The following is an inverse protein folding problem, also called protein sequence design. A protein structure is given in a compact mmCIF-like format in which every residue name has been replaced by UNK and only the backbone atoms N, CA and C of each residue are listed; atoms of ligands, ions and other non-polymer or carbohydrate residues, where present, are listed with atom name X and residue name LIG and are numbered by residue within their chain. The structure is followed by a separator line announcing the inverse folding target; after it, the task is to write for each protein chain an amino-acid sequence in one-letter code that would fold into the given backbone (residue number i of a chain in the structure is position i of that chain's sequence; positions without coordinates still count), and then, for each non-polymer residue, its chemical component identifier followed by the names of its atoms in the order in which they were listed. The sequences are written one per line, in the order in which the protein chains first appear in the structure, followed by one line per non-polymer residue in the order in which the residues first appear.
data_IF_388767488244
#
_entry.id   IF_388767488244
#
_cell.length_a   1.000
_cell.length_b   1.000
_cell.length_c   1.000
_cell.angle_alpha   90.00
_cell.angle_beta   90.00
_cell.angle_gamma   90.00
#
_symmetry.space_group_name_H-M   'P 1'
#
loop_
_entity.id
_entity.type
_entity.pdbx_description
1 polymer ?
#
# COMPACT_ATOMS: atom_id res chain seq x y z
N UNK A 1 -9.70 -13.60 -48.74
CA UNK A 1 -9.66 -13.38 -47.03
C UNK A 1 -10.98 -12.60 -47.11
N UNK A 2 -12.20 -12.72 -46.64
CA UNK A 2 -12.97 -11.61 -46.31
C UNK A 2 -12.77 -11.17 -44.98
N UNK A 3 -12.19 -9.94 -44.70
CA UNK A 3 -12.28 -9.40 -43.34
C UNK A 3 -13.51 -9.48 -42.66
N UNK A 4 -14.82 -9.74 -43.04
CA UNK A 4 -16.03 -9.64 -42.64
C UNK A 4 -16.70 -11.06 -41.94
N UNK A 5 -16.06 -11.79 -42.51
CA UNK A 5 -15.64 -13.56 -42.28
C UNK A 5 -15.48 -13.73 -40.83
N UNK A 6 -13.77 -13.02 -40.80
CA UNK A 6 -12.92 -13.16 -39.54
C UNK A 6 -13.36 -12.35 -38.32
N UNK A 7 -13.92 -11.23 -38.52
CA UNK A 7 -14.64 -10.32 -37.40
C UNK A 7 -15.96 -11.37 -37.13
N UNK A 8 -16.71 -11.62 -37.87
CA UNK A 8 -17.87 -12.56 -37.35
C UNK A 8 -17.21 -13.45 -36.52
N UNK A 9 -16.54 -14.57 -37.20
CA UNK A 9 -15.74 -15.57 -36.10
C UNK A 9 -15.55 -15.25 -34.84
N UNK A 10 -14.38 -13.99 -34.83
CA UNK A 10 -13.90 -13.60 -33.68
C UNK A 10 -14.76 -13.39 -32.18
N UNK A 11 -15.86 -12.75 -32.88
CA UNK A 11 -16.77 -12.19 -32.05
C UNK A 11 -18.09 -12.77 -31.83
N UNK A 12 -18.22 -13.98 -32.48
CA UNK A 12 -19.57 -15.15 -32.14
C UNK A 12 -19.39 -15.28 -30.92
N UNK A 13 -18.28 -15.72 -30.26
CA UNK A 13 -18.12 -16.09 -28.92
C UNK A 13 -17.39 -15.24 -27.77
N UNK A 14 -18.02 -13.89 -27.44
CA UNK A 14 -17.28 -13.05 -26.76
C UNK A 14 -17.96 -12.83 -25.55
N UNK A 15 -17.85 -13.66 -24.10
CA UNK A 15 -18.52 -13.68 -23.53
C UNK A 15 -18.14 -11.59 -22.63
N UNK A 16 -19.72 -11.30 -22.20
CA UNK A 16 -19.11 -9.87 -21.58
C UNK A 16 -18.94 -10.59 -20.08
N UNK A 17 -17.55 -9.97 -20.62
CA UNK A 17 -17.10 -9.09 -18.86
C UNK A 17 -17.64 -8.32 -18.16
N UNK A 18 -17.96 -8.67 -16.74
CA UNK A 18 -18.98 -8.14 -15.55
C UNK A 18 -18.06 -6.73 -15.38
N UNK A 19 -18.37 -5.78 -15.50
CA UNK A 19 -17.99 -4.28 -15.66
C UNK A 19 -16.89 -4.07 -13.73
N UNK A 20 -17.81 -5.21 -12.98
CA UNK A 20 -16.29 -5.10 -12.04
C UNK A 20 -15.80 -5.78 -11.62
N UNK A 21 -16.04 -7.28 -12.57
CA UNK A 21 -15.17 -8.30 -12.37
C UNK A 21 -13.51 -8.15 -12.26
N UNK A 22 -12.74 -6.82 -12.68
CA UNK A 22 -11.38 -6.41 -12.37
C UNK A 22 -11.23 -5.88 -10.34
N UNK A 23 -12.40 -4.82 -10.28
CA UNK A 23 -12.08 -4.50 -9.14
C UNK A 23 -12.71 -5.47 -7.77
N UNK A 24 -13.62 -6.38 -8.03
CA UNK A 24 -13.80 -7.85 -7.07
C UNK A 24 -12.20 -8.73 -6.97
N UNK A 25 -11.52 -8.79 -7.85
CA UNK A 25 -10.82 -9.40 -7.91
C UNK A 25 -9.27 -8.79 -7.02
N UNK A 26 -9.46 -7.59 -7.32
CA UNK A 26 -8.07 -6.92 -6.66
C UNK A 26 -8.37 -6.90 -5.26
N UNK A 27 -9.97 -6.41 -4.95
CA UNK A 27 -10.61 -6.36 -3.78
C UNK A 27 -10.44 -7.84 -3.18
N UNK A 28 -11.02 -8.89 -3.55
CA UNK A 28 -10.33 -9.96 -2.96
C UNK A 28 -8.73 -10.89 -2.82
N UNK A 29 -7.69 -10.07 -3.89
CA UNK A 29 -6.51 -10.13 -3.45
C UNK A 29 -6.02 -9.33 -2.11
N UNK A 30 -6.57 -8.26 -2.05
CA UNK A 30 -6.31 -7.41 -0.84
C UNK A 30 -6.84 -8.01 0.21
N UNK A 31 -8.21 -8.72 0.39
CA UNK A 31 -8.45 -8.85 1.37
C UNK A 31 -7.91 -10.28 1.76
N UNK A 32 -7.56 -11.13 1.65
CA UNK A 32 -6.64 -12.59 1.49
C UNK A 32 -5.72 -12.49 2.22
N UNK A 33 -5.17 -11.22 1.26
CA UNK A 33 -4.01 -10.75 1.83
C UNK A 33 -3.80 -10.14 3.67
N UNK A 34 -4.58 -9.14 3.33
CA UNK A 34 -4.77 -8.29 4.84
C UNK A 34 -5.18 -9.38 5.78
N UNK A 35 -6.08 -10.06 5.54
CA UNK A 35 -6.25 -11.36 6.59
C UNK A 35 -5.28 -12.41 7.11
N UNK A 36 -4.19 -12.65 6.41
CA UNK A 36 -2.94 -12.91 6.12
C UNK A 36 -2.06 -12.30 6.88
N UNK A 37 -2.31 -11.37 6.47
CA UNK A 37 -1.62 -10.22 7.68
C UNK A 37 -1.53 -9.95 8.73
N UNK A 38 -2.89 -9.97 9.34
CA UNK A 38 -3.40 -9.82 10.61
C UNK A 38 -2.90 -10.69 11.33
N UNK A 39 -2.82 -12.08 10.59
CA UNK A 39 -2.54 -13.45 11.45
C UNK A 39 -1.66 -13.25 11.84
N UNK A 40 -0.43 -13.17 10.77
CA UNK A 40 0.86 -12.88 11.33
C UNK A 40 0.94 -11.85 12.39
N UNK A 41 0.11 -10.79 12.47
CA UNK A 41 0.64 -9.60 13.52
C UNK A 41 0.02 -10.30 14.69
N UNK A 42 -1.04 -10.39 14.63
CA UNK A 42 -1.32 -11.26 15.77
C UNK A 42 -0.93 -12.43 16.61
N UNK A 43 -0.33 -13.35 15.31
CA UNK A 43 0.22 -14.84 16.40
C UNK A 43 1.69 -14.38 16.34
N UNK A 44 2.64 -13.85 15.33
CA UNK A 44 3.76 -13.49 14.99
C UNK A 44 4.48 -12.22 16.24
N UNK A 45 3.76 -11.53 16.12
CA UNK A 45 3.97 -10.11 16.80
C UNK A 45 3.52 -9.65 17.98
N UNK A 46 2.52 -10.35 17.97
CA UNK A 46 1.54 -10.07 19.24
C UNK A 46 0.61 -8.68 18.85
N UNK A 47 -0.35 -8.66 19.44
CA UNK A 47 -1.27 -7.15 19.34
C UNK A 47 -0.90 -6.03 20.47
N UNK A 48 -0.74 -5.35 20.61
CA UNK A 48 -0.31 -4.49 21.67
C UNK A 48 -1.57 -4.31 22.30
N UNK A 49 -1.13 -4.35 24.00
CA UNK A 49 -2.28 -4.68 25.14
C UNK A 49 -2.79 -4.11 25.18
N UNK A 50 -2.55 -2.29 24.88
CA UNK A 50 -3.19 -0.84 25.34
C UNK A 50 -4.01 -0.23 24.12
N UNK A 51 -4.45 -1.37 23.07
CA UNK A 51 -4.87 -1.07 22.06
C UNK A 51 -5.76 -0.21 21.96
N UNK A 52 -6.86 -0.63 22.65
CA UNK A 52 -8.32 -0.14 23.57
C UNK A 52 -7.92 1.21 23.99
N UNK A 53 -7.45 1.78 24.41
CA UNK A 53 -6.67 3.14 25.35
C UNK A 53 -5.64 3.62 23.71
N UNK A 54 -4.82 3.24 22.99
CA UNK A 54 -4.49 3.77 22.43
C UNK A 54 -5.62 4.57 20.94
N UNK A 55 -6.49 3.22 20.85
CA UNK A 55 -7.98 4.06 20.21
C UNK A 55 -8.39 5.46 20.50
N UNK A 56 -8.37 5.71 21.31
CA UNK A 56 -8.62 6.97 22.06
C UNK A 56 -7.59 8.00 21.69
N UNK A 57 -6.70 7.95 22.05
CA UNK A 57 -5.02 8.74 21.55
C UNK A 57 -5.38 9.46 19.86
N UNK A 58 -5.38 10.89 20.25
CA UNK A 58 -5.01 11.32 18.89
C UNK A 58 -4.23 10.53 18.07
N UNK A 59 -3.09 10.30 18.81
CA UNK A 59 -2.06 10.06 17.67
C UNK A 59 -2.07 8.49 16.79
N UNK A 60 -2.82 7.59 17.62
CA UNK A 60 -3.17 6.77 16.82
C UNK A 60 -3.53 7.11 15.14
N UNK A 61 -4.68 7.75 15.83
CA UNK A 61 -5.65 8.40 14.44
C UNK A 61 -4.95 8.75 13.46
N UNK A 62 -4.11 9.82 13.40
CA UNK A 62 -3.12 10.53 12.65
C UNK A 62 -2.14 9.19 11.59
N UNK A 63 -1.40 8.42 12.73
CA UNK A 63 -0.74 7.01 11.82
C UNK A 63 -1.97 6.42 11.14
N UNK A 64 -2.95 6.21 11.24
CA UNK A 64 -3.86 5.73 10.60
C UNK A 64 -4.49 5.95 9.54
N UNK A 65 -5.20 7.34 9.55
CA UNK A 65 -5.18 8.12 8.53
C UNK A 65 -4.32 8.53 7.76
N UNK A 66 -2.98 8.60 7.99
CA UNK A 66 -1.85 9.07 6.84
C UNK A 66 -1.78 7.25 6.29
N UNK A 67 -1.70 6.29 6.87
CA UNK A 67 -1.48 5.21 6.33
C UNK A 67 -2.64 4.39 5.31
N UNK A 68 -3.62 5.03 5.93
CA UNK A 68 -4.94 4.63 5.16
C UNK A 68 -5.03 5.39 3.60
N UNK A 69 -4.75 7.12 3.93
CA UNK A 69 -4.87 8.08 2.68
C UNK A 69 -3.80 7.35 1.70
N UNK A 70 -2.58 7.12 2.04
CA UNK A 70 -1.52 6.29 1.14
C UNK A 70 -2.06 5.04 0.44
N UNK A 71 -2.96 4.37 1.30
CA UNK A 71 -3.40 3.00 0.93
C UNK A 71 -4.31 3.16 -0.14
N UNK A 72 -5.85 3.99 0.02
CA UNK A 72 -6.61 4.70 -1.00
C UNK A 72 -6.06 5.11 -2.20
N UNK A 73 -4.95 6.31 -2.37
CA UNK A 73 -4.72 6.67 -3.56
C UNK A 73 -3.81 5.52 -4.29
N UNK A 74 -3.24 4.65 -3.43
CA UNK A 74 -2.31 3.24 -4.01
C UNK A 74 -3.05 2.48 -4.77
N UNK A 75 -4.01 2.15 -4.10
CA UNK A 75 -5.10 0.86 -4.65
C UNK A 75 -6.14 1.44 -6.05
N UNK A 76 -6.26 2.97 -5.65
CA UNK A 76 -6.88 3.63 -6.79
C UNK A 76 -5.43 3.42 -8.29
N UNK A 77 -4.86 3.74 -7.66
CA UNK A 77 -3.82 3.77 -8.92
C UNK A 77 -3.34 2.25 -9.24
N UNK A 78 -3.38 1.32 -8.46
CA UNK A 78 -3.52 -0.01 -8.28
C UNK A 78 -5.04 -0.12 -10.07
N UNK A 79 -6.12 0.03 -9.41
CA UNK A 79 -7.26 0.12 -10.46
C UNK A 79 -6.94 0.58 -11.75
N UNK A 80 -6.22 1.56 -11.96
CA UNK A 80 -6.10 2.15 -12.66
C UNK A 80 -5.39 1.61 -13.80
N UNK A 81 -4.14 1.22 -13.62
CA UNK A 81 -2.95 0.60 -14.02
C UNK A 81 -3.50 -0.57 -14.00
N UNK A 82 -4.46 -1.82 -13.89
CA UNK A 82 -5.10 -2.77 -14.29
C UNK A 82 -5.78 -2.60 -15.25
N UNK A 83 -5.62 -1.20 -16.03
CA UNK A 83 -6.72 -1.17 -17.16
C UNK A 83 -5.59 -0.92 -18.09
N UNK A 84 -5.68 -1.37 -19.56
CA UNK A 84 -4.67 -1.36 -20.52
C UNK A 84 -4.96 0.45 -21.47
N UNK A 85 -5.62 1.44 -20.38
CA UNK A 85 -5.72 2.53 -20.92
C UNK A 85 -4.51 3.12 -20.62
N UNK A 86 -4.25 4.58 -21.79
CA UNK A 86 -3.19 5.19 -21.26
C UNK A 86 -3.82 6.38 -19.68
N UNK A 87 -3.04 5.45 -18.94
CA UNK A 87 -2.94 6.16 -17.86
C UNK A 87 -1.96 6.96 -16.97
N UNK A 88 -2.79 8.80 -16.62
CA UNK A 88 -2.11 9.63 -16.27
C UNK A 88 -1.28 9.71 -15.33
N UNK A 89 -0.20 9.55 -15.10
CA UNK A 89 0.54 9.16 -13.52
C UNK A 89 0.37 10.60 -12.95
N UNK A 90 -0.64 11.51 -13.02
CA UNK A 90 -0.27 13.05 -12.36
C UNK A 90 -0.92 12.52 -10.94
N UNK A 91 -1.85 11.39 -10.83
CA UNK A 91 -2.68 11.61 -9.63
C UNK A 91 -1.36 10.99 -8.90
N UNK A 92 -0.50 10.92 -9.30
CA UNK A 92 0.41 10.43 -7.55
C UNK A 92 0.58 11.60 -7.01
N UNK A 93 0.34 13.04 -7.40
CA UNK A 93 1.22 13.93 -6.85
C UNK A 93 -0.07 14.07 -5.33
N UNK A 94 -1.10 13.74 -5.63
CA UNK A 94 -2.10 13.13 -4.52
C UNK A 94 -1.48 12.44 -3.00
N UNK A 95 -0.88 12.02 -3.62
CA UNK A 95 -0.15 11.38 -2.36
C UNK A 95 0.88 12.29 -1.40
N UNK A 96 1.19 13.06 -1.79
CA UNK A 96 1.91 14.74 -1.28
C UNK A 96 1.21 15.36 -0.41
N UNK A 97 -0.24 15.46 -0.12
CA UNK A 97 -0.95 15.73 0.99
C UNK A 97 -1.11 15.23 1.86
N UNK A 98 -1.04 13.74 2.08
CA UNK A 98 -0.78 13.29 3.53
C UNK A 98 0.21 13.13 3.95
N UNK A 99 1.44 13.19 3.06
CA UNK A 99 2.61 13.34 3.60
C UNK A 99 3.10 14.47 3.73
N UNK A 100 2.65 15.98 3.50
CA UNK A 100 2.68 16.89 3.54
C UNK A 100 2.00 17.41 5.21
N UNK A 101 0.65 16.92 5.35
CA UNK A 101 -0.07 17.23 6.65
C UNK A 101 0.64 15.98 7.32
N UNK A 102 1.35 15.29 7.26
CA UNK A 102 2.25 14.40 8.20
C UNK A 102 3.48 15.29 9.01
N UNK A 103 4.03 16.03 8.22
CA UNK A 103 5.27 16.58 7.92
C UNK A 103 5.03 17.94 8.90
N UNK A 104 4.06 18.45 8.63
CA UNK A 104 3.20 19.65 9.67
C UNK A 104 3.30 19.19 10.85
N UNK A 105 2.77 18.17 11.28
CA UNK A 105 2.30 17.84 12.56
C UNK A 105 3.44 17.78 13.58
N UNK A 106 4.40 16.90 12.62
CA UNK A 106 5.54 16.56 13.18
C UNK A 106 6.85 16.98 13.07
N UNK A 107 6.12 18.11 12.54
CA UNK A 107 7.41 19.89 12.22
C UNK A 107 6.61 20.61 13.84
N UNK A 108 5.49 20.69 14.12
CA UNK A 108 4.77 21.01 15.32
C UNK A 108 5.28 20.49 16.47
N UNK A 109 5.45 19.10 16.60
CA UNK A 109 5.76 18.41 17.44
C UNK A 109 7.14 18.40 17.73
N UNK A 110 8.09 18.45 17.37
CA UNK A 110 9.42 18.98 17.37
C UNK A 110 9.51 20.28 17.63
N UNK A 111 8.49 21.54 17.12
CA UNK A 111 8.89 22.71 17.42
C UNK A 111 8.56 23.33 19.29
N UNK A 112 7.40 22.21 19.32
CA UNK A 112 7.23 22.45 20.75
C UNK A 112 8.04 21.26 21.70
N UNK A 113 8.85 20.66 21.54
CA UNK A 113 9.86 19.70 21.86
C UNK A 113 11.02 20.04 22.30
N UNK A 114 11.55 19.95 23.31
CA UNK A 114 13.32 20.62 23.86
C UNK A 114 14.13 19.81 22.57
N UNK A 115 15.20 20.15 21.99
CA UNK A 115 15.90 20.05 21.37
C UNK A 115 16.75 18.60 21.21
N UNK A 116 17.12 18.14 22.56
CA UNK A 116 18.02 17.12 22.79
C UNK A 116 16.86 15.65 23.23
N UNK A 117 15.36 15.84 23.07
CA UNK A 117 14.36 14.90 22.78
C UNK A 117 13.68 14.78 21.22
N UNK A 118 14.94 15.45 20.13
CA UNK A 118 14.27 15.27 19.02
C UNK A 118 14.43 14.38 18.55
N UNK A 119 15.92 13.54 18.94
CA UNK A 119 16.46 12.60 18.38
C UNK A 119 15.93 10.92 18.97
N UNK A 120 15.42 11.17 20.22
CA UNK A 120 14.86 10.11 20.66
C UNK A 120 13.35 10.04 20.02
N UNK A 121 12.31 11.18 19.60
CA UNK A 121 11.21 11.27 19.01
C UNK A 121 11.51 11.02 17.35
N UNK A 122 12.38 10.86 16.57
CA UNK A 122 12.39 10.73 15.17
C UNK A 122 13.28 8.94 15.07
N UNK A 123 14.33 8.58 15.95
CA UNK A 123 14.50 7.49 15.94
C UNK A 123 13.48 6.44 16.75
N UNK A 124 13.29 7.04 17.72
CA UNK A 124 12.10 5.78 18.82
C UNK A 124 12.93 4.96 19.25
N UNK A 125 11.99 3.96 19.79
CA UNK A 125 12.38 2.46 19.91
C UNK A 125 12.55 1.58 18.90
N UNK A 126 11.74 1.64 18.15
CA UNK A 126 11.69 0.69 16.89
C UNK A 126 12.26 0.80 15.50
N UNK A 127 12.89 1.83 15.44
CA UNK A 127 13.38 2.39 13.96
C UNK A 127 14.15 1.15 13.07
N UNK A 128 14.83 0.60 14.07
CA UNK A 128 15.95 -0.90 12.95
C UNK A 128 14.99 -1.89 12.48
N UNK A 129 13.92 -2.01 12.56
CA UNK A 129 13.14 -3.23 12.95
C UNK A 129 11.71 -2.26 11.93
N UNK A 130 10.98 -1.54 12.23
CA UNK A 130 10.06 -0.77 11.76
C UNK A 130 10.10 -1.35 10.27
N UNK A 131 11.04 -0.82 9.21
CA UNK A 131 10.83 -0.58 8.01
C UNK A 131 10.86 -1.69 7.64
N UNK A 132 11.34 -3.09 8.18
CA UNK A 132 11.34 -4.55 7.30
C UNK A 132 10.16 -4.79 8.10
N UNK A 133 9.78 -4.85 8.92
CA UNK A 133 8.23 -5.19 9.44
C UNK A 133 7.29 -5.03 8.58
N UNK A 134 7.24 -3.66 7.87
CA UNK A 134 6.00 -2.90 7.23
C UNK A 134 6.24 -3.69 5.95
N UNK A 135 7.94 -4.00 5.40
CA UNK A 135 8.04 -4.21 3.92
C UNK A 135 7.80 -6.37 4.34
N UNK A 136 7.97 -7.16 4.86
CA UNK A 136 7.55 -8.42 5.27
C UNK A 136 5.99 -8.40 5.20
N UNK A 137 5.75 -7.90 6.10
CA UNK A 137 4.12 -7.94 6.04
C UNK A 137 3.28 -7.43 4.96
N UNK A 138 4.34 -6.38 3.97
CA UNK A 138 3.76 -6.26 2.87
C UNK A 138 3.96 -6.91 1.69
N UNK A 139 4.62 -8.38 2.24
CA UNK A 139 4.57 -9.39 0.76
C UNK A 139 3.30 -10.54 0.85
N UNK A 140 2.34 -10.63 1.89
CA UNK A 140 1.22 -11.50 1.69
C UNK A 140 0.12 -10.48 0.65
N UNK A 141 0.05 -9.67 0.77
CA UNK A 141 -0.96 -8.04 0.42
C UNK A 141 -0.01 -7.84 -1.03
N UNK A 142 0.94 -7.73 -1.51
CA UNK A 142 1.30 -8.18 -3.00
C UNK A 142 1.59 -9.41 -3.45
N UNK A 143 1.73 -10.45 -3.25
CA UNK A 143 1.11 -11.25 -3.93
C UNK A 143 -0.41 -11.76 -4.06
N UNK A 144 -0.83 -11.15 -3.50
CA UNK A 144 -2.62 -11.07 -3.25
C UNK A 144 -2.95 -10.22 -4.92
N UNK A 145 -1.91 -9.00 -4.81
CA UNK A 145 -1.95 -8.33 -5.77
C UNK A 145 -1.70 -8.58 -7.31
N UNK A 146 -0.43 -9.53 -6.95
CA UNK A 146 0.17 -10.07 -8.40
C UNK A 146 -0.85 -11.23 -8.58
N UNK A 147 -1.06 -11.89 -8.09
CA UNK A 147 -2.03 -12.99 -8.49
C UNK A 147 -3.52 -12.42 -9.23
N UNK A 148 -4.01 -11.11 -8.59
CA UNK A 148 -5.07 -10.26 -9.22
C UNK A 148 -4.60 -9.54 -10.94
N UNK A 149 -3.13 -8.98 -11.14
CA UNK A 149 -2.52 -8.20 -11.99
C UNK A 149 -2.09 -9.80 -13.26
N UNK A 150 -1.96 -10.95 -12.74
CA UNK A 150 -1.98 -12.30 -13.77
C UNK A 150 -3.12 -12.98 -14.64
N UNK A 151 -3.88 -11.86 -14.15
CA UNK A 151 -5.51 -11.98 -14.84
C UNK A 151 -5.83 -10.98 -15.67
N UNK A 152 -4.93 -9.91 -15.21
CA UNK A 152 -5.44 -8.44 -16.39
C UNK A 152 -4.04 -8.46 -16.93
N UNK A 153 -4.20 -7.71 -17.91
CA UNK A 153 -3.05 -6.94 -19.01
C UNK A 153 -2.65 -6.21 -19.20
N UNK A 154 -1.71 -5.65 -18.06
CA UNK A 154 -1.17 -4.12 -18.03
C UNK A 154 -0.34 -3.97 -18.60
N UNK A 155 -0.05 -2.96 -19.37
CA UNK A 155 0.73 -2.51 -20.50
C UNK A 155 2.30 -2.15 -19.93
N UNK A 156 2.19 -1.81 -18.68
CA UNK A 156 3.26 -0.71 -17.95
C UNK A 156 4.03 -1.93 -17.07
N UNK A 157 4.00 -2.54 -16.73
CA UNK A 157 4.60 -3.63 -15.70
C UNK A 157 5.42 -3.16 -14.62
N UNK A 158 6.56 -2.12 -14.99
CA UNK A 158 7.34 -1.34 -13.75
C UNK A 158 6.26 -0.65 -13.24
N UNK A 159 5.57 0.17 -13.58
CA UNK A 159 4.26 0.85 -12.70
C UNK A 159 3.39 0.36 -12.30
N UNK A 160 2.60 -1.02 -12.58
CA UNK A 160 1.69 -1.74 -12.08
C UNK A 160 2.60 -2.30 -10.81
N UNK A 161 3.62 -2.85 -10.62
CA UNK A 161 4.31 -3.80 -9.73
C UNK A 161 4.89 -2.26 -8.61
N UNK A 162 4.84 -1.18 -8.84
CA UNK A 162 5.72 0.12 -8.01
C UNK A 162 4.13 0.36 -7.32
N UNK A 163 3.08 0.59 -8.14
CA UNK A 163 1.70 0.38 -7.69
C UNK A 163 1.06 -0.39 -6.69
N UNK A 164 1.41 -1.68 -6.95
CA UNK A 164 1.42 -3.23 -6.20
C UNK A 164 2.13 -3.08 -4.74
N UNK A 165 3.18 -2.50 -5.00
CA UNK A 165 4.16 -2.46 -3.85
C UNK A 165 3.86 -1.30 -2.71
N UNK A 166 3.57 -0.60 -3.37
CA UNK A 166 2.99 0.85 -2.52
C UNK A 166 1.82 0.65 -1.91
N UNK A 167 0.57 0.03 -2.51
CA UNK A 167 -0.84 -0.26 -1.90
C UNK A 167 -0.45 -1.10 -0.62
N UNK A 168 0.40 -2.38 -1.28
CA UNK A 168 0.72 -3.39 0.11
C UNK A 168 1.21 -2.87 1.07
N UNK A 169 2.95 -2.21 0.90
CA UNK A 169 3.50 -1.38 2.11
C UNK A 169 2.63 -0.45 2.77
N UNK A 170 1.78 -0.04 2.05
CA UNK A 170 0.46 1.30 3.03
C UNK A 170 -0.94 0.10 3.40
N UNK A 171 -1.03 -0.54 3.24
CA UNK A 171 -1.97 -1.61 3.69
C UNK A 171 -1.58 -2.39 5.02
N UNK A 172 -0.11 -2.82 4.80
CA UNK A 172 0.71 -3.46 6.00
C UNK A 172 1.13 -2.51 6.80
N UNK A 173 1.63 -1.01 6.52
CA UNK A 173 1.52 -0.07 7.43
C UNK A 173 0.67 0.15 8.34
N UNK A 174 -0.92 0.09 7.72
CA UNK A 174 -2.17 0.48 8.49
C UNK A 174 -2.61 -0.59 9.42
N UNK A 175 -2.29 -2.22 8.88
CA UNK A 175 -2.20 -2.75 9.85
C UNK A 175 -1.58 -2.95 11.23
N UNK A 176 0.00 -2.31 10.64
CA UNK A 176 0.78 -2.55 11.83
C UNK A 176 0.86 -1.60 12.72
N UNK A 177 -0.10 -0.68 12.66
CA UNK A 177 -0.47 0.04 13.69
C UNK A 177 -1.37 -0.61 14.93
N UNK A 178 -1.80 -1.71 14.45
CA UNK A 178 -2.06 -2.38 15.80
C UNK A 178 -1.21 -3.26 16.78
N UNK A 179 -0.05 -3.44 16.26
CA UNK A 179 1.18 -3.60 17.16
C UNK A 179 2.13 -2.18 17.79
N UNK A 180 2.64 -1.35 16.65
CA UNK A 180 3.62 -0.20 17.14
C UNK A 180 3.30 0.21 18.14
N UNK A 181 3.85 0.43 19.26
CA UNK A 181 4.13 1.57 19.88
C UNK A 181 3.99 2.84 20.15
N UNK A 182 4.67 3.20 19.12
CA UNK A 182 5.34 4.36 18.95
C UNK A 182 4.42 5.74 18.63
N UNK A 183 4.32 6.54 18.95
CA UNK A 183 3.39 7.86 19.45
C UNK A 183 3.90 9.54 18.28
N UNK A 184 5.24 9.09 17.84
CA UNK A 184 6.22 9.96 17.34
C UNK A 184 5.35 10.13 15.87
N UNK A 185 5.04 11.53 15.74
CA UNK A 185 4.35 11.77 13.59
C UNK A 185 5.86 11.51 13.09
N UNK A 186 6.77 12.35 13.54
CA UNK A 186 7.66 12.51 12.63
C UNK A 186 8.58 10.69 12.60
N UNK A 187 8.50 9.83 13.49
CA UNK A 187 8.80 8.37 13.21
C UNK A 187 8.26 8.07 12.40
N UNK A 188 6.69 8.04 11.83
CA UNK A 188 5.92 7.39 11.21
C UNK A 188 6.29 8.09 9.88
N UNK A 189 6.17 9.69 9.74
CA UNK A 189 6.37 10.27 8.44
C UNK A 189 7.79 9.40 7.90
N UNK A 190 9.18 9.33 9.07
CA UNK A 190 10.53 8.58 8.24
C UNK A 190 9.95 7.38 8.15
N UNK A 191 9.95 6.18 8.88
CA UNK A 191 10.15 4.92 9.33
C UNK A 191 9.11 4.30 8.02
N UNK A 192 7.89 4.70 8.39
CA UNK A 192 6.93 3.90 7.59
C UNK A 192 6.97 4.32 6.16
N UNK A 193 6.68 5.97 6.17
CA UNK A 193 7.57 5.64 4.71
C UNK A 193 8.61 5.14 3.81
N UNK A 194 9.33 4.91 4.89
CA UNK A 194 10.67 4.24 4.14
C UNK A 194 10.02 2.44 3.83
N UNK A 195 9.77 1.95 4.81
CA UNK A 195 8.85 0.63 4.61
C UNK A 195 8.09 0.68 3.01
N UNK A 196 7.14 1.60 3.02
CA UNK A 196 6.14 1.47 1.94
C UNK A 196 6.90 1.65 1.24
N UNK A 197 8.04 2.77 0.78
CA UNK A 197 8.78 3.32 -0.67
C UNK A 197 10.12 1.99 -0.71
N UNK A 198 10.54 1.26 0.05
CA UNK A 198 10.97 -0.19 -0.57
C UNK A 198 10.12 -1.06 -0.62
N UNK A 199 9.00 -0.92 -0.04
CA UNK A 199 7.67 -1.97 -1.13
C UNK A 199 7.20 -1.45 -2.31
N UNK A 200 7.47 -0.14 -2.41
CA UNK A 200 7.23 0.36 -3.68
C UNK A 200 8.26 -0.07 -4.82
N UNK A 201 9.59 0.11 -4.60
CA UNK A 201 10.95 0.06 -5.00
C UNK A 201 11.11 -1.52 -5.31
N UNK A 202 10.79 -2.37 -4.71
CA UNK A 202 10.68 -3.68 -4.57
C UNK A 202 9.66 -4.06 -5.57
N UNK A 203 8.42 -4.06 -5.71
CA UNK A 203 7.13 -3.82 -6.87
C UNK A 203 7.69 -3.72 -8.04
N UNK A 204 8.77 -2.40 -8.26
CA UNK A 204 9.09 -1.33 -9.12
C UNK A 204 9.78 -2.80 -10.23
N UNK A 205 10.94 -3.20 -9.30
CA UNK A 205 11.91 -4.37 -9.77
C UNK A 205 11.21 -5.48 -10.08
N UNK A 206 10.21 -6.22 -9.44
CA UNK A 206 10.03 -7.28 -9.48
C UNK A 206 8.83 -7.44 -10.32
N UNK A 207 8.08 -6.19 -10.92
CA UNK A 207 6.63 -6.16 -11.85
C UNK A 207 6.96 -6.58 -13.21
N UNK A 208 8.03 -6.48 -13.98
CA UNK A 208 8.25 -6.65 -14.96
C UNK A 208 8.59 -8.37 -15.28
N UNK A 209 9.03 -9.15 -14.14
CA UNK A 209 9.81 -10.12 -13.92
C UNK A 209 8.38 -11.14 -13.72
N UNK A 210 7.76 -10.78 -12.86
CA UNK A 210 6.48 -11.97 -12.32
C UNK A 210 5.59 -11.47 -12.86
N UNK A 211 4.90 -10.18 -13.85
CA UNK A 211 3.54 -9.70 -15.03
C UNK A 211 4.01 -10.09 -15.77
N UNK A 212 5.58 -10.19 -16.78
CA UNK A 212 5.44 -10.88 -17.93
C UNK A 212 4.41 -11.93 -18.31
N UNK A 213 3.80 -12.09 -19.36
CA UNK A 213 3.36 -12.99 -19.78
C UNK A 213 4.29 -13.99 -20.73
#
# INVERSE_FOLDING_TARGET
MNTDSLIESLSANLRPVRRFAVGRRIALGIAVGAVVTVILIAWGLGIRPDLGLAMRGYSFWVKWTYTLSLSLCALFMVARLARPDRTDLRWLWLMAIPVCLLATIGGLELAHAPPRDWLAMWLGHSWKICPWLVLSLSAPIFIGLLWSFRRLAPTRLRAAGAAAGLAAGSCAATLYCLHCPEVSAIFVLTWYTLGIALAAAMGALLGPRLLRW
#
